data_IF_352076153259
#
_entry.id   IF_352076153259
#
_cell.length_a   1.000
_cell.length_b   1.000
_cell.length_c   1.000
_cell.angle_alpha   90.00
_cell.angle_beta   90.00
_cell.angle_gamma   90.00
#
_symmetry.space_group_name_H-M   'P 1'
#
loop_
_entity.id
_entity.type
_entity.pdbx_description
1 polymer ?
#
# COMPACT_ATOMS: atom_id res chain seq x y z
N UNK A 1 68.23 8.18 67.40
CA UNK A 1 68.22 8.79 65.89
C UNK A 1 67.06 8.25 65.12
N UNK A 2 67.17 6.71 65.19
CA UNK A 2 65.81 5.75 64.01
C UNK A 2 65.04 5.65 65.11
N UNK A 3 64.71 5.61 66.41
CA UNK A 3 63.37 5.48 66.91
C UNK A 3 62.29 6.77 66.61
N UNK A 4 62.56 8.42 66.73
CA UNK A 4 62.36 9.35 66.63
C UNK A 4 61.68 9.78 64.98
N UNK A 5 62.35 8.97 64.01
CA UNK A 5 62.24 9.15 62.73
C UNK A 5 60.92 8.46 62.54
N UNK A 6 61.01 6.89 63.01
CA UNK A 6 59.68 6.42 63.01
C UNK A 6 58.38 6.40 63.29
N UNK A 7 58.95 7.85 64.63
CA UNK A 7 57.39 7.89 65.42
C UNK A 7 56.50 8.81 64.35
N UNK A 8 57.32 10.15 63.67
CA UNK A 8 57.39 10.93 62.46
C UNK A 8 56.90 10.53 61.58
N UNK A 9 57.34 9.48 61.14
CA UNK A 9 57.06 8.64 60.08
C UNK A 9 55.52 8.09 60.21
N UNK A 10 55.28 7.35 60.81
CA UNK A 10 53.99 7.01 61.86
C UNK A 10 53.09 7.95 61.59
N UNK A 11 53.10 8.87 62.30
CA UNK A 11 52.46 10.03 62.53
C UNK A 11 51.60 10.77 61.02
N UNK A 12 52.76 11.21 59.94
CA UNK A 12 52.52 11.26 58.52
C UNK A 12 51.90 10.51 58.16
N UNK A 13 52.23 9.43 58.17
CA UNK A 13 51.21 8.13 57.18
C UNK A 13 49.62 8.35 58.08
N UNK A 14 49.35 8.23 59.30
CA UNK A 14 48.14 8.44 59.72
C UNK A 14 47.61 9.05 59.93
N UNK A 15 48.22 11.02 59.50
CA UNK A 15 47.59 11.83 58.82
C UNK A 15 47.44 11.92 57.23
N UNK A 16 47.75 10.93 56.56
CA UNK A 16 47.74 10.63 55.05
C UNK A 16 46.79 9.78 55.16
N UNK A 17 46.15 8.61 56.27
CA UNK A 17 45.47 7.86 56.14
C UNK A 17 44.07 8.61 56.41
N UNK A 18 43.71 9.71 57.64
CA UNK A 18 43.17 10.65 57.58
C UNK A 18 42.32 11.48 56.59
N UNK A 19 42.89 11.94 56.21
CA UNK A 19 42.87 12.99 54.68
C UNK A 19 42.42 11.81 53.58
N UNK A 20 43.03 10.90 53.20
CA UNK A 20 42.13 9.89 52.37
C UNK A 20 41.01 9.30 52.75
N UNK A 21 40.69 9.23 54.10
CA UNK A 21 38.96 8.60 54.55
C UNK A 21 38.35 9.62 54.56
N UNK A 22 38.76 11.03 54.66
CA UNK A 22 37.46 12.39 54.53
C UNK A 22 37.07 12.50 53.11
N UNK A 23 38.60 12.33 52.20
CA UNK A 23 38.49 12.66 50.62
C UNK A 23 37.41 11.58 50.09
N UNK A 24 37.40 10.24 50.35
CA UNK A 24 36.35 9.22 50.15
C UNK A 24 35.20 9.15 50.27
N UNK A 25 35.06 9.78 51.98
CA UNK A 25 34.12 10.00 52.30
C UNK A 25 32.92 11.19 51.35
N UNK A 26 33.68 11.93 51.73
CA UNK A 26 32.81 13.33 50.78
C UNK A 26 32.47 13.11 49.34
N UNK A 27 33.51 11.76 48.65
CA UNK A 27 33.00 11.63 47.34
C UNK A 27 32.02 10.48 47.95
N UNK A 28 31.74 9.86 48.24
CA UNK A 28 30.74 8.52 49.05
C UNK A 28 29.31 9.80 49.08
N UNK A 29 29.09 10.93 49.96
CA UNK A 29 28.18 11.63 50.07
C UNK A 29 27.92 12.24 48.95
N UNK A 30 28.92 12.59 48.08
CA UNK A 30 28.52 13.33 46.39
C UNK A 30 27.82 12.39 45.43
N UNK A 31 28.06 11.12 45.67
CA UNK A 31 27.60 10.39 44.80
C UNK A 31 26.26 9.60 45.06
N UNK A 32 26.41 9.35 46.92
CA UNK A 32 24.87 9.28 46.92
C UNK A 32 23.31 10.50 46.71
N UNK A 33 24.02 11.72 47.36
CA UNK A 33 23.37 12.84 47.07
C UNK A 33 23.27 13.03 44.93
N UNK A 34 23.82 12.85 44.45
CA UNK A 34 23.71 12.45 42.78
C UNK A 34 22.56 11.21 42.52
N UNK A 35 23.03 9.92 43.38
CA UNK A 35 21.69 9.13 42.84
C UNK A 35 20.26 9.07 44.04
N UNK A 36 20.30 10.03 44.79
CA UNK A 36 19.10 10.15 45.52
C UNK A 36 18.15 11.37 44.80
N UNK A 37 18.98 12.03 44.25
CA UNK A 37 18.06 13.04 42.65
C UNK A 37 17.06 11.69 41.94
N UNK A 38 18.34 11.07 41.26
CA UNK A 38 17.53 9.89 40.30
C UNK A 38 16.73 8.59 40.94
N UNK A 39 16.67 8.68 42.62
CA UNK A 39 15.30 8.24 43.03
C UNK A 39 14.30 9.25 42.75
N UNK A 40 14.18 10.21 42.85
CA UNK A 40 12.66 10.86 42.54
C UNK A 40 12.52 10.56 41.34
N UNK A 41 12.76 9.86 40.30
CA UNK A 41 12.51 9.28 39.01
C UNK A 41 12.25 7.57 38.90
N UNK A 42 12.91 7.05 40.20
CA UNK A 42 12.62 5.75 40.35
C UNK A 42 11.08 5.52 40.86
N UNK A 43 9.71 5.35 39.41
CA UNK A 43 8.65 4.82 39.75
C UNK A 43 7.67 5.96 39.19
N UNK A 44 7.76 7.03 38.78
CA UNK A 44 7.17 7.64 38.18
C UNK A 44 7.69 7.19 36.72
N UNK A 45 6.54 5.98 36.20
CA UNK A 45 6.33 5.60 35.53
C UNK A 45 4.95 6.08 34.93
N UNK A 46 5.15 7.35 33.91
CA UNK A 46 4.46 8.21 33.25
C UNK A 46 4.18 9.77 33.19
N UNK A 47 4.71 10.10 32.31
CA UNK A 47 4.19 11.47 31.75
C UNK A 47 2.80 11.52 31.57
N UNK A 48 1.83 12.46 32.26
CA UNK A 48 0.62 12.86 32.22
C UNK A 48 0.74 13.22 30.84
N UNK A 49 -0.11 12.66 29.43
CA UNK A 49 0.13 12.81 27.64
C UNK A 49 -1.61 12.58 27.66
N UNK A 50 -1.67 13.56 26.63
CA UNK A 50 -3.02 13.69 25.90
C UNK A 50 -2.91 13.15 24.48
N UNK A 51 -3.12 12.46 23.56
CA UNK A 51 -3.78 11.85 22.30
C UNK A 51 -4.90 12.79 21.78
N UNK A 52 -4.29 12.86 20.85
CA UNK A 52 -5.71 13.84 19.70
C UNK A 52 -5.31 13.14 18.16
N UNK A 53 -6.49 12.54 17.88
CA UNK A 53 -6.51 12.39 16.68
C UNK A 53 -6.72 13.62 15.81
N UNK A 54 -6.20 13.53 14.60
CA UNK A 54 -6.49 14.36 13.33
C UNK A 54 -7.08 13.58 11.79
N UNK A 55 -7.73 14.06 11.45
CA UNK A 55 -8.16 14.06 9.63
C UNK A 55 -8.13 14.94 9.15
N UNK A 56 -7.90 14.10 7.69
CA UNK A 56 -7.59 15.60 6.90
C UNK A 56 -7.80 14.36 5.70
N UNK A 57 -8.52 15.36 4.50
CA UNK A 57 -8.95 14.75 3.39
C UNK A 57 -8.52 15.86 1.74
N UNK A 58 -8.51 15.41 0.96
CA UNK A 58 -8.37 15.96 -0.24
C UNK A 58 -9.20 15.25 -1.60
N UNK A 59 -10.01 16.23 -2.40
CA UNK A 59 -11.13 15.15 -3.89
C UNK A 59 -9.98 15.46 -4.38
N UNK A 60 -9.64 14.46 -5.60
CA UNK A 60 -9.11 15.14 -6.74
C UNK A 60 -9.46 13.95 -7.75
N UNK A 61 -9.54 14.55 -9.11
CA UNK A 61 -10.32 13.64 -10.02
C UNK A 61 -9.14 12.82 -10.96
N UNK A 62 -9.13 11.42 -11.61
CA UNK A 62 -8.28 10.91 -11.43
C UNK A 62 -7.84 10.75 -13.13
N UNK A 63 -6.49 10.62 -13.50
CA UNK A 63 -5.81 11.40 -14.03
C UNK A 63 -5.36 10.10 -14.66
N UNK A 64 -5.36 9.16 -14.33
CA UNK A 64 -5.13 8.38 -15.17
C UNK A 64 -6.17 7.11 -15.58
N UNK A 65 -6.46 6.38 -16.27
CA UNK A 65 -7.14 5.09 -16.60
C UNK A 65 -6.45 3.62 -17.05
N UNK A 66 -6.61 2.86 -16.44
CA UNK A 66 -6.23 1.30 -16.63
C UNK A 66 -7.19 0.13 -16.84
N UNK A 67 -6.55 -0.90 -18.06
CA UNK A 67 -7.58 -1.76 -17.76
C UNK A 67 -6.16 -2.87 -18.34
N UNK A 68 -6.53 -4.05 -18.70
CA UNK A 68 -5.90 -4.64 -19.15
C UNK A 68 -6.14 -6.07 -19.73
N UNK A 69 -5.67 -6.47 -21.30
CA UNK A 69 -6.28 -7.34 -21.58
C UNK A 69 -5.47 -8.83 -22.05
N UNK A 70 -6.25 -9.61 -22.42
CA UNK A 70 -5.84 -10.98 -23.01
C UNK A 70 -5.65 -11.86 -24.35
N UNK A 71 -4.72 -12.19 -25.10
CA UNK A 71 -4.90 -12.83 -26.14
C UNK A 71 -4.74 -14.50 -25.84
N UNK A 72 -5.60 -15.42 -26.00
CA UNK A 72 -5.51 -17.02 -25.75
C UNK A 72 -5.43 -17.15 -27.24
N UNK A 73 -4.81 -18.40 -27.48
CA UNK A 73 -4.46 -18.61 -28.89
C UNK A 73 -4.09 -20.50 -28.85
N UNK A 74 -5.23 -20.93 -29.54
CA UNK A 74 -5.06 -22.56 -30.05
C UNK A 74 -4.30 -23.33 -30.86
N UNK A 75 -3.09 -23.70 -30.84
CA UNK A 75 -2.67 -24.45 -32.15
C UNK A 75 -2.20 -25.97 -32.14
N UNK A 76 -2.26 -26.57 -33.24
CA UNK A 76 -1.76 -28.04 -33.13
C UNK A 76 -0.23 -28.18 -32.52
N UNK A 77 0.84 -26.68 -32.85
CA UNK A 77 2.14 -27.18 -32.26
C UNK A 77 2.44 -25.74 -31.02
N UNK A 78 3.08 -25.65 -30.18
CA UNK A 78 3.59 -25.10 -29.68
C UNK A 78 4.10 -23.59 -30.59
N UNK A 79 4.81 -23.39 -31.64
CA UNK A 79 4.89 -22.34 -32.27
C UNK A 79 3.80 -21.77 -33.18
N UNK A 80 3.19 -22.97 -33.06
CA UNK A 80 2.15 -21.82 -33.87
C UNK A 80 1.02 -21.33 -33.53
N UNK A 81 0.94 -21.90 -32.19
CA UNK A 81 -0.36 -20.85 -31.08
C UNK A 81 0.55 -19.65 -30.79
N UNK A 82 2.15 -19.57 -30.50
CA UNK A 82 2.88 -18.58 -30.41
C UNK A 82 3.17 -17.65 -31.74
N UNK A 83 2.83 -17.94 -32.57
CA UNK A 83 2.90 -16.65 -33.87
C UNK A 83 1.51 -16.51 -33.97
N UNK A 84 0.43 -17.14 -33.54
CA UNK A 84 -0.58 -16.42 -33.68
C UNK A 84 -1.36 -15.59 -32.65
N UNK A 85 -0.61 -15.62 -31.35
CA UNK A 85 -0.41 -14.53 -30.50
C UNK A 85 -0.24 -13.67 -30.40
N UNK A 86 1.04 -13.58 -30.95
CA UNK A 86 2.01 -12.41 -31.10
C UNK A 86 1.19 -11.71 -32.46
N UNK A 87 0.86 -12.28 -33.44
CA UNK A 87 0.27 -11.39 -34.48
C UNK A 87 -1.04 -10.29 -33.76
N UNK A 88 -1.80 -11.36 -32.78
CA UNK A 88 -3.07 -10.38 -32.16
C UNK A 88 -2.60 -8.68 -31.30
N UNK A 89 -1.61 -9.05 -30.48
CA UNK A 89 -0.58 -8.93 -29.51
C UNK A 89 -0.15 -7.25 -29.99
N UNK A 90 1.18 -8.11 -31.04
CA UNK A 90 1.83 -6.94 -32.04
C UNK A 90 0.62 -6.07 -32.42
N UNK A 91 -0.48 -6.51 -33.52
CA UNK A 91 -1.91 -5.43 -33.70
C UNK A 91 -2.59 -4.20 -32.40
N UNK A 92 -2.90 -5.24 -31.63
CA UNK A 92 -3.26 -4.36 -30.19
C UNK A 92 -2.15 -3.41 -29.53
N UNK A 93 -1.37 -3.58 -29.77
CA UNK A 93 0.17 -2.47 -28.85
C UNK A 93 0.03 -1.63 -30.27
N UNK A 94 -0.01 -2.07 -31.47
CA UNK A 94 0.43 -0.91 -32.86
C UNK A 94 -0.77 0.03 -32.48
N UNK A 95 -2.14 -0.68 -32.38
CA UNK A 95 -3.40 0.96 -32.24
C UNK A 95 -2.95 1.16 -30.97
N UNK A 96 -2.72 0.84 -29.42
CA UNK A 96 -2.26 1.83 -28.44
C UNK A 96 -1.57 2.61 -29.06
N UNK A 97 -0.61 2.33 -29.51
CA UNK A 97 0.40 3.50 -29.72
C UNK A 97 -0.18 4.49 -30.88
N UNK A 98 -0.93 4.35 -32.15
CA UNK A 98 -1.33 4.76 -32.62
C UNK A 98 -2.58 5.78 -31.68
N UNK A 99 -3.18 5.62 -31.01
CA UNK A 99 -3.82 6.17 -29.85
C UNK A 99 -3.11 7.23 -28.95
N UNK A 100 -2.05 6.97 -29.00
CA UNK A 100 -1.16 7.82 -28.64
C UNK A 100 -0.36 7.42 -26.87
N UNK A 101 -0.83 6.27 -26.60
CA UNK A 101 -0.40 5.28 -24.82
C UNK A 101 1.78 4.97 -25.44
N UNK A 102 1.94 5.37 -24.35
CA UNK A 102 3.08 5.20 -24.73
C UNK A 102 3.70 3.87 -24.29
N UNK A 103 5.66 3.19 -25.07
CA UNK A 103 5.29 2.12 -24.64
C UNK A 103 6.30 1.87 -23.62
N UNK A 104 5.96 2.65 -22.29
CA UNK A 104 6.44 2.99 -20.99
C UNK A 104 4.86 2.34 -19.90
N UNK A 105 3.95 2.25 -21.00
CA UNK A 105 2.66 2.35 -20.19
C UNK A 105 1.83 1.47 -20.37
N UNK A 106 2.47 0.68 -21.59
CA UNK A 106 2.10 -0.71 -22.03
C UNK A 106 3.08 -1.84 -21.56
N UNK A 107 2.32 -2.82 -20.88
CA UNK A 107 3.22 -3.92 -20.01
C UNK A 107 2.78 -5.09 -20.21
N UNK A 108 3.43 -6.32 -20.77
CA UNK A 108 3.35 -7.52 -20.50
C UNK A 108 3.13 -8.15 -19.07
N UNK A 109 2.00 -8.58 -18.51
CA UNK A 109 2.13 -9.06 -17.37
C UNK A 109 1.92 -10.04 -17.17
N UNK A 110 1.86 -11.14 -18.12
CA UNK A 110 1.81 -12.90 -18.13
C UNK A 110 2.03 -13.19 -19.57
N UNK A 111 2.58 -13.93 -19.55
CA UNK A 111 2.91 -14.98 -20.59
C UNK A 111 3.39 -16.60 -20.83
N UNK A 112 2.31 -17.41 -21.36
CA UNK A 112 2.20 -18.51 -20.85
C UNK A 112 1.61 -19.15 -21.71
N UNK A 113 2.41 -20.82 -22.28
CA UNK A 113 2.53 -21.73 -23.13
C UNK A 113 2.16 -23.15 -22.70
N UNK A 114 1.20 -23.51 -23.08
CA UNK A 114 0.45 -24.81 -22.19
C UNK A 114 0.02 -25.68 -22.85
N UNK A 115 -0.15 -27.44 -22.82
CA UNK A 115 -0.53 -28.35 -23.52
C UNK A 115 -1.79 -28.33 -22.96
N UNK A 116 -2.81 -28.32 -24.35
CA UNK A 116 -4.26 -28.87 -23.93
C UNK A 116 -4.48 -30.26 -24.04
N UNK A 117 -4.98 -31.02 -22.95
CA UNK A 117 -5.27 -32.25 -23.08
C UNK A 117 -7.20 -32.22 -23.02
N UNK A 118 -7.59 -32.90 -23.96
CA UNK A 118 -9.24 -33.09 -23.63
C UNK A 118 -9.43 -34.65 -23.00
N UNK A 119 -10.67 -34.91 -21.96
CA UNK A 119 -10.66 -36.13 -21.75
C UNK A 119 -11.63 -36.73 -22.47
N UNK A 120 -11.91 -37.42 -23.06
CA UNK A 120 -13.11 -38.53 -23.91
C UNK A 120 -13.46 -39.41 -22.81
N UNK A 121 -14.66 -39.34 -22.49
CA UNK A 121 -15.74 -40.53 -21.86
C UNK A 121 -16.62 -41.52 -22.43
N UNK A 122 -15.91 -42.23 -23.01
CA UNK A 122 -16.52 -43.04 -24.42
C UNK A 122 -17.70 -44.25 -23.40
N UNK A 123 -18.73 -43.07 -22.04
CA UNK A 123 -19.58 -43.74 -21.82
C UNK A 123 -20.81 -43.63 -23.09
N UNK A 124 -20.79 -45.37 -23.80
CA UNK A 124 -22.23 -45.30 -24.24
C UNK A 124 -23.29 -46.49 -22.74
N UNK A 125 -23.82 -45.75 -22.60
CA UNK A 125 -24.96 -46.46 -21.04
C UNK A 125 -26.21 -46.29 -21.94
N UNK A 126 -26.81 -48.07 -21.79
CA UNK A 126 -28.29 -48.09 -22.31
C UNK A 126 -29.07 -47.86 -21.69
N UNK A 127 -30.20 -46.93 -21.19
CA UNK A 127 -30.63 -46.62 -19.90
C UNK A 127 -31.44 -47.80 -19.13
N UNK A 128 -31.05 -48.19 -18.06
CA UNK A 128 -31.55 -48.98 -17.14
C UNK A 128 -30.50 -49.95 -16.69
N UNK A 129 -29.23 -49.69 -16.97
CA UNK A 129 -28.34 -50.80 -16.32
C UNK A 129 -27.25 -50.19 -15.67
N UNK A 130 -26.54 -50.59 -15.10
CA UNK A 130 -25.37 -50.15 -14.19
C UNK A 130 -24.42 -50.29 -15.07
N UNK A 131 -23.83 -48.80 -15.48
CA UNK A 131 -22.30 -48.83 -16.16
C UNK A 131 -21.37 -48.99 -15.15
N UNK A 132 -19.85 -49.72 -16.05
CA UNK A 132 -18.70 -49.65 -15.29
C UNK A 132 -18.01 -48.44 -15.64
N UNK A 133 -17.27 -47.47 -14.68
CA UNK A 133 -16.26 -47.23 -14.49
C UNK A 133 -15.63 -46.82 -16.13
N UNK A 134 -15.57 -45.82 -16.77
CA UNK A 134 -14.90 -45.45 -18.15
C UNK A 134 -13.06 -45.07 -17.84
N UNK A 135 -12.74 -45.79 -18.61
CA UNK A 135 -10.87 -45.65 -18.50
C UNK A 135 -11.14 -44.64 -19.40
N UNK A 136 -10.97 -42.77 -18.32
CA UNK A 136 -10.64 -41.75 -18.80
C UNK A 136 -9.63 -41.70 -20.08
N UNK A 137 -9.57 -41.45 -20.55
CA UNK A 137 -8.17 -41.38 -21.58
C UNK A 137 -7.99 -40.17 -22.12
N UNK A 138 -7.15 -39.78 -21.54
CA UNK A 138 -6.47 -37.95 -21.59
C UNK A 138 -5.89 -37.82 -23.02
N UNK A 139 -5.90 -37.20 -23.88
CA UNK A 139 -5.14 -37.19 -25.49
C UNK A 139 -5.02 -35.50 -25.09
N UNK A 140 -3.61 -35.67 -25.64
CA UNK A 140 -3.18 -34.01 -26.36
C UNK A 140 -4.03 -33.46 -27.75
N UNK A 141 -4.42 -32.44 -27.52
CA UNK A 141 -5.35 -32.00 -28.55
C UNK A 141 -4.81 -30.99 -29.24
N UNK A 142 -3.71 -30.07 -28.88
CA UNK A 142 -3.01 -29.27 -29.29
C UNK A 142 -2.26 -28.34 -27.57
N UNK A 143 -1.75 -26.98 -28.14
CA UNK A 143 -1.25 -26.15 -27.22
C UNK A 143 -1.30 -24.77 -27.12
N UNK A 144 -2.40 -24.19 -26.32
CA UNK A 144 -3.11 -22.99 -25.93
C UNK A 144 -1.92 -21.72 -25.51
N UNK A 145 -1.36 -20.99 -26.27
CA UNK A 145 -0.80 -19.70 -26.06
C UNK A 145 -1.12 -18.48 -25.40
N UNK A 146 -1.54 -17.66 -24.22
CA UNK A 146 -1.96 -17.15 -23.60
C UNK A 146 -1.24 -16.17 -22.90
N UNK A 147 -1.68 -14.88 -23.59
CA UNK A 147 -0.45 -13.42 -23.40
C UNK A 147 -1.24 -12.20 -22.55
N UNK A 148 -0.99 -11.74 -21.65
CA UNK A 148 -1.67 -10.50 -20.60
C UNK A 148 -1.18 -9.20 -21.06
N UNK A 149 -1.75 -8.41 -21.23
CA UNK A 149 -1.00 -7.06 -21.64
C UNK A 149 -1.77 -6.22 -20.21
N UNK A 150 -0.98 -5.03 -19.27
CA UNK A 150 -1.59 -4.11 -18.89
C UNK A 150 -1.23 -2.63 -19.47
N UNK A 151 -2.63 -1.99 -19.64
CA UNK A 151 -1.91 -0.49 -20.64
C UNK A 151 -2.14 0.47 -19.26
N UNK A 152 -1.89 1.48 -19.38
CA UNK A 152 -1.78 3.03 -18.69
C UNK A 152 -2.10 3.74 -19.76
N UNK A 153 -3.62 4.61 -19.55
CA UNK A 153 -3.98 5.87 -20.40
C UNK A 153 -4.14 6.93 -19.51
N UNK A 154 -3.29 7.59 -19.97
CA UNK A 154 -3.12 9.22 -19.34
C UNK A 154 -4.54 10.32 -19.64
N UNK A 155 -4.76 9.96 -20.60
CA UNK A 155 -5.89 10.58 -21.50
C UNK A 155 -7.07 9.79 -20.93
N UNK A 156 -7.74 10.16 -19.82
CA UNK A 156 -8.68 9.40 -19.29
C UNK A 156 -9.77 9.46 -20.39
N UNK A 157 -10.49 10.78 -20.80
CA UNK A 157 -11.64 11.09 -21.96
C UNK A 157 -11.18 10.11 -22.95
N UNK A 158 -10.24 9.72 -23.61
CA UNK A 158 -10.31 9.12 -24.56
C UNK A 158 -10.12 7.15 -24.21
N UNK A 159 -10.38 7.18 -22.44
CA UNK A 159 -10.42 5.58 -22.37
C UNK A 159 -11.47 4.43 -23.02
N UNK A 160 -12.60 4.95 -23.07
CA UNK A 160 -13.65 4.61 -23.31
C UNK A 160 -13.29 4.15 -25.25
N UNK A 161 -12.71 4.91 -25.58
CA UNK A 161 -12.94 4.78 -27.12
C UNK A 161 -11.33 3.77 -27.36
N UNK A 162 -10.24 4.27 -26.63
CA UNK A 162 -9.22 2.98 -26.78
C UNK A 162 -10.08 1.88 -26.37
N UNK A 163 -10.57 1.39 -25.33
CA UNK A 163 -10.96 -0.03 -24.79
C UNK A 163 -11.83 -0.30 -25.81
N UNK A 164 -12.67 0.67 -26.40
CA UNK A 164 -13.60 0.05 -27.89
C UNK A 164 -13.23 -0.53 -28.84
N UNK A 165 -12.02 0.32 -29.31
CA UNK A 165 -10.98 -0.19 -30.70
C UNK A 165 -10.46 -1.12 -30.32
N UNK A 166 -9.71 -1.57 -28.92
CA UNK A 166 -9.20 -3.13 -28.49
C UNK A 166 -10.20 -4.06 -28.66
N UNK A 167 -11.60 -3.76 -28.40
CA UNK A 167 -12.67 -4.62 -28.43
C UNK A 167 -12.39 -5.30 -29.94
N UNK A 168 -12.40 -4.52 -30.91
CA UNK A 168 -12.50 -4.87 -32.48
C UNK A 168 -10.82 -5.87 -33.24
N UNK A 169 -10.20 -5.73 -31.72
CA UNK A 169 -8.69 -6.52 -32.97
C UNK A 169 -9.22 -8.10 -32.57
N UNK A 170 -10.06 -8.40 -31.85
CA UNK A 170 -10.50 -9.93 -31.21
C UNK A 170 -9.69 -10.41 -30.17
N UNK A 171 -9.50 -9.45 -29.41
CA UNK A 171 -8.56 -9.89 -27.63
C UNK A 171 -9.92 -11.06 -27.27
N UNK A 172 -9.31 -11.27 -26.16
CA UNK A 172 -10.10 -12.47 -25.59
C UNK A 172 -10.62 -12.20 -24.33
N UNK A 173 -10.18 -11.48 -23.52
CA UNK A 173 -10.53 -11.23 -22.03
C UNK A 173 -10.03 -9.97 -21.56
N UNK A 174 -10.97 -8.37 -21.76
CA UNK A 174 -10.84 -7.59 -21.40
C UNK A 174 -11.60 -7.22 -19.86
N UNK A 175 -10.82 -6.69 -18.93
CA UNK A 175 -10.78 -6.05 -17.82
C UNK A 175 -11.91 -5.10 -17.90
N UNK A 176 -12.64 -4.58 -16.18
CA UNK A 176 -12.85 -3.50 -16.51
C UNK A 176 -11.88 -2.49 -16.84
N UNK A 177 -12.41 -1.06 -16.98
CA UNK A 177 -11.58 0.03 -17.04
C UNK A 177 -11.46 0.80 -15.42
N UNK A 178 -10.28 1.00 -14.96
CA UNK A 178 -10.30 1.40 -13.56
C UNK A 178 -9.86 2.82 -13.80
N UNK A 179 -9.87 3.84 -13.13
CA UNK A 179 -9.15 4.68 -13.12
C UNK A 179 -9.04 5.20 -11.33
N UNK A 180 -7.66 5.84 -11.86
CA UNK A 180 -6.64 6.04 -10.57
C UNK A 180 -5.87 7.60 -10.80
N UNK A 181 -5.27 7.86 -9.64
CA UNK A 181 -4.50 9.14 -9.68
C UNK A 181 -2.79 8.40 -9.55
N UNK A 182 -1.85 9.45 -10.65
CA UNK A 182 -1.07 8.59 -10.89
C UNK A 182 0.31 9.17 -9.83
N UNK A 183 0.52 10.44 -9.36
CA UNK A 183 1.10 11.11 -8.72
C UNK A 183 0.34 11.39 -7.25
N UNK A 184 -0.02 10.66 -6.44
CA UNK A 184 -0.56 11.30 -5.00
C UNK A 184 0.30 11.48 -3.99
N UNK A 185 1.67 11.68 -4.15
CA UNK A 185 2.41 12.22 -3.47
C UNK A 185 2.02 13.64 -2.66
N UNK A 186 1.42 14.94 -3.64
CA UNK A 186 1.38 16.42 -3.00
C UNK A 186 -0.11 16.31 -2.32
N UNK A 187 -1.18 15.12 -3.04
CA UNK A 187 -2.48 15.07 -2.47
C UNK A 187 -2.68 14.31 -1.07
N UNK A 188 -1.32 13.70 -1.11
CA UNK A 188 -1.41 12.77 0.24
C UNK A 188 -0.87 14.02 1.27
N UNK A 189 0.60 14.61 0.69
CA UNK A 189 1.44 15.78 1.46
C UNK A 189 -0.02 16.53 2.05
N UNK A 190 -0.59 17.20 1.12
CA UNK A 190 -2.00 18.10 1.48
C UNK A 190 -2.82 17.68 2.54
N UNK A 191 -3.80 16.16 2.14
CA UNK A 191 -4.29 15.41 3.25
C UNK A 191 -3.59 15.08 5.07
N UNK A 192 -2.30 15.12 4.62
CA UNK A 192 -1.58 14.58 6.34
C UNK A 192 -1.21 16.32 7.10
N UNK A 193 -1.10 17.66 5.57
CA UNK A 193 -1.30 18.35 6.36
C UNK A 193 -2.13 19.61 7.06
N UNK A 194 -3.88 19.13 6.56
CA UNK A 194 -4.93 18.75 7.24
C UNK A 194 -5.11 18.12 8.03
N UNK A 195 -4.81 17.14 7.99
CA UNK A 195 -4.68 15.69 9.33
C UNK A 195 -4.11 16.60 10.69
N UNK A 196 -2.88 17.18 10.49
CA UNK A 196 -2.12 17.59 11.78
C UNK A 196 -2.74 19.01 12.09
N UNK A 197 -3.89 19.71 11.01
CA UNK A 197 -3.83 20.74 11.97
C UNK A 197 -4.77 20.76 12.24
N UNK A 198 -6.03 19.38 11.86
CA UNK A 198 -7.25 19.30 12.49
C UNK A 198 -6.85 18.66 13.97
N UNK A 199 -5.62 17.88 13.96
CA UNK A 199 -5.17 17.88 15.28
C UNK A 199 -4.58 18.56 16.38
N UNK A 200 -4.48 19.67 16.15
CA UNK A 200 -3.26 20.19 16.94
C UNK A 200 -4.90 21.54 17.10
N UNK A 201 -5.54 21.72 16.43
CA UNK A 201 -6.89 22.68 16.88
C UNK A 201 -7.66 21.73 17.91
N UNK A 202 -7.70 20.39 18.08
CA UNK A 202 -8.79 19.81 18.67
C UNK A 202 -7.45 19.61 20.06
N UNK A 203 -6.44 19.70 19.77
CA UNK A 203 -5.55 19.47 20.96
C UNK A 203 -5.23 21.05 22.02
N UNK A 204 -5.86 22.26 21.49
CA UNK A 204 -5.75 23.37 21.54
C UNK A 204 -7.14 23.66 22.49
N UNK A 205 -8.14 23.66 21.52
CA UNK A 205 -9.22 23.31 22.57
C UNK A 205 -9.40 22.49 23.40
N UNK A 206 -9.39 21.26 23.44
CA UNK A 206 -9.55 20.24 24.51
C UNK A 206 -8.84 20.72 25.75
N UNK A 207 -7.26 20.89 25.26
CA UNK A 207 -6.73 21.29 26.50
C UNK A 207 -7.07 22.12 27.71
N UNK A 208 -7.92 23.37 26.78
CA UNK A 208 -8.50 24.56 27.64
C UNK A 208 -9.15 24.33 28.17
N UNK A 209 -10.28 23.22 27.54
CA UNK A 209 -11.52 23.03 28.40
C UNK A 209 -10.80 22.36 29.26
N UNK A 210 -10.36 21.09 29.60
CA UNK A 210 -9.91 20.38 30.87
C UNK A 210 -8.99 21.11 31.62
N UNK A 211 -8.36 22.16 31.51
CA UNK A 211 -7.46 23.06 32.58
C UNK A 211 -6.43 22.60 32.05
N UNK A 212 -5.63 22.11 31.31
CA UNK A 212 -4.12 21.20 31.16
C UNK A 212 -3.74 22.27 30.40
N UNK A 213 -2.54 22.23 30.47
CA UNK A 213 -1.15 22.57 29.67
C UNK A 213 -0.38 22.03 28.76
N UNK A 214 -0.66 22.35 27.58
CA UNK A 214 0.58 21.10 26.21
C UNK A 214 1.46 21.44 26.39
N UNK A 215 2.82 20.95 27.05
CA UNK A 215 3.84 21.06 26.90
C UNK A 215 5.00 20.53 25.70
N UNK A 216 4.98 19.52 24.91
CA UNK A 216 5.56 19.32 23.84
C UNK A 216 5.37 17.84 23.22
N UNK A 217 5.28 17.85 22.25
CA UNK A 217 4.99 16.63 21.24
C UNK A 217 5.97 15.82 21.94
N UNK A 218 5.27 13.97 22.37
CA UNK A 218 5.49 13.19 22.85
C UNK A 218 5.55 11.77 22.07
N UNK A 219 4.86 11.77 21.22
CA UNK A 219 4.47 11.10 20.36
C UNK A 219 4.17 11.66 18.66
N UNK A 220 4.10 10.76 17.92
CA UNK A 220 3.62 11.39 16.46
C UNK A 220 3.28 9.67 15.51
N UNK A 221 2.34 9.52 15.73
CA UNK A 221 1.74 8.32 14.33
C UNK A 221 0.86 8.50 13.40
N UNK A 222 1.60 8.13 12.51
CA UNK A 222 0.85 8.49 10.92
C UNK A 222 0.32 6.81 10.76
N UNK A 223 -1.06 6.52 10.50
CA UNK A 223 -1.33 5.50 10.01
C UNK A 223 -1.58 5.68 8.38
N UNK A 224 -0.74 5.38 7.52
CA UNK A 224 -0.67 5.14 6.57
C UNK A 224 -2.18 4.63 5.92
N UNK A 225 -2.94 5.40 5.32
CA UNK A 225 -4.52 5.14 4.21
C UNK A 225 -4.31 4.22 3.62
N UNK A 226 -4.69 2.73 3.55
CA UNK A 226 -5.08 2.31 2.68
C UNK A 226 -6.53 2.45 1.61
N UNK A 227 -6.00 3.04 0.78
CA UNK A 227 -6.69 3.45 -0.29
C UNK A 227 -8.03 2.28 -0.42
N UNK A 228 -9.15 2.67 -0.36
CA UNK A 228 -10.54 2.07 -0.07
C UNK A 228 -10.81 2.86 -1.57
N UNK A 229 -10.90 2.26 -2.39
CA UNK A 229 -11.53 2.89 -4.15
C UNK A 229 -12.85 2.02 -3.58
N UNK A 230 -13.35 3.70 -3.03
CA UNK A 230 -14.84 3.17 -2.62
C UNK A 230 -15.99 3.38 -4.34
N UNK A 231 -16.10 2.52 -5.16
CA UNK A 231 -16.29 2.21 -6.24
C UNK A 231 -18.21 2.35 -5.43
N UNK A 232 -18.55 3.62 -5.58
CA UNK A 232 -19.74 4.13 -5.23
C UNK A 232 -20.44 3.58 -6.73
N UNK A 233 -20.58 1.77 -6.88
CA UNK A 233 -22.05 1.69 -7.89
C UNK A 233 -22.92 2.40 -8.05
N UNK A 234 -23.32 2.79 -9.08
CA UNK A 234 -24.25 3.53 -9.43
C UNK A 234 -25.17 2.47 -10.43
N UNK A 235 -25.79 2.04 -9.13
CA UNK A 235 -26.87 0.57 -9.57
C UNK A 235 -28.31 1.94 -9.16
N UNK A 236 -28.23 2.71 -10.92
CA UNK A 236 -30.19 2.76 -10.87
C UNK A 236 -30.08 3.52 -12.50
N UNK A 237 -29.55 3.30 -13.70
CA UNK A 237 -30.47 3.16 -14.82
C UNK A 237 -30.60 2.24 -15.12
N UNK A 238 -31.98 1.62 -14.69
CA UNK A 238 -32.60 1.23 -15.80
C UNK A 238 -33.42 2.11 -16.64
N UNK A 239 -33.74 2.18 -17.96
CA UNK A 239 -34.52 2.18 -18.54
C UNK A 239 -33.93 3.41 -19.85
N UNK A 240 -33.67 2.49 -20.97
CA UNK A 240 -34.57 3.44 -22.11
C UNK A 240 -33.41 3.12 -23.15
N UNK A 241 -33.76 2.14 -24.25
CA UNK A 241 -34.00 2.24 -25.61
C UNK A 241 -32.80 1.89 -26.29
N UNK A 242 -32.38 0.81 -27.03
CA UNK A 242 -33.26 0.24 -28.47
C UNK A 242 -32.72 0.91 -29.73
N UNK A 243 -32.35 0.03 -30.58
CA UNK A 243 -32.03 0.22 -31.92
C UNK A 243 -30.49 0.68 -32.28
N UNK A 244 -29.95 0.05 -33.34
CA UNK A 244 -28.90 0.25 -33.81
C UNK A 244 -28.13 1.33 -34.50
N UNK A 245 -26.38 1.49 -34.43
CA UNK A 245 -26.30 2.18 -35.45
C UNK A 245 -25.22 3.26 -34.10
N UNK A 246 -24.17 2.90 -34.99
CA UNK A 246 -22.85 3.69 -34.12
C UNK A 246 -22.49 3.12 -32.37
N UNK A 247 -21.39 2.72 -32.24
CA UNK A 247 -20.77 2.24 -30.82
C UNK A 247 -20.83 3.49 -30.05
N UNK A 248 -21.51 4.01 -29.67
CA UNK A 248 -21.85 5.38 -28.59
C UNK A 248 -20.99 4.78 -27.34
N UNK A 249 -19.44 5.33 -27.18
CA UNK A 249 -18.49 4.95 -26.30
C UNK A 249 -18.74 5.95 -25.28
N UNK A 250 -19.44 4.91 -24.21
CA UNK A 250 -20.22 5.63 -22.98
C UNK A 250 -19.15 6.59 -22.45
N UNK A 251 -20.05 8.12 -22.16
CA UNK A 251 -19.41 8.87 -21.28
C UNK A 251 -19.18 8.60 -19.60
N UNK A 252 -17.69 7.75 -19.35
CA UNK A 252 -17.79 7.74 -18.29
C UNK A 252 -17.29 8.86 -17.22
N UNK A 253 -18.07 8.98 -16.68
CA UNK A 253 -18.11 10.22 -15.31
C UNK A 253 -17.40 9.43 -14.62
N UNK A 254 -15.74 9.98 -14.02
CA UNK A 254 -14.78 9.88 -13.58
C UNK A 254 -15.02 9.74 -11.75
N UNK A 255 -16.04 10.48 -11.19
CA UNK A 255 -16.22 10.79 -10.16
C UNK A 255 -14.77 11.63 -9.46
N UNK A 256 -14.77 11.70 -8.38
CA UNK A 256 -13.72 12.12 -7.35
C UNK A 256 -13.26 11.10 -6.46
N UNK A 257 -11.70 10.85 -6.22
CA UNK A 257 -11.20 10.08 -5.71
C UNK A 257 -10.77 10.90 -3.56
N UNK A 258 -11.53 10.60 -3.16
CA UNK A 258 -11.08 10.78 -1.48
C UNK A 258 -9.83 10.42 -1.17
N UNK A 259 -9.08 10.93 -0.85
CA UNK A 259 -7.85 10.84 -0.39
C UNK A 259 -7.49 11.50 1.13
N UNK A 260 -7.60 10.25 2.06
CA UNK A 260 -7.55 10.79 3.48
C UNK A 260 -6.19 10.14 4.07
N UNK A 261 -5.82 10.98 5.40
CA UNK A 261 -4.53 11.35 6.10
C UNK A 261 -5.22 10.85 7.48
N UNK A 262 -4.65 9.92 8.22
CA UNK A 262 -4.80 10.12 9.91
C UNK A 262 -3.36 9.91 10.51
N UNK A 263 -3.70 11.28 11.27
CA UNK A 263 -2.57 11.56 12.27
C UNK A 263 -3.40 11.39 14.08
N UNK A 264 -2.46 11.07 15.04
CA UNK A 264 -2.23 10.91 16.13
C UNK A 264 -1.22 11.69 16.64
N UNK A 265 -1.45 12.60 17.33
CA UNK A 265 -0.58 13.60 17.78
C UNK A 265 -0.67 13.25 19.45
N UNK A 266 0.83 12.60 20.15
CA UNK A 266 0.54 12.91 21.63
C UNK A 266 1.47 13.73 21.98
N UNK A 267 0.87 14.38 23.06
CA UNK A 267 1.50 15.73 24.34
C UNK A 267 1.52 15.41 25.59
N UNK A 268 2.73 15.68 25.81
CA UNK A 268 2.67 16.04 27.62
C UNK A 268 2.23 17.19 28.15
N UNK A 269 1.24 16.56 29.44
CA UNK A 269 0.67 17.70 29.53
C UNK A 269 0.61 17.91 31.17
N UNK A 270 0.36 18.89 31.98
CA UNK A 270 0.72 19.83 32.84
C UNK A 270 -0.91 20.48 33.48
#
# INVERSE_FOLDING_TARGET
>A
MLEETKKDYKKNVMEVLTLLLLITSVFMVFKTVGEFKSLKYVGQTGVNTMSFSGEGEVFAVADVASFSFSVIEEAKTPKEAQELSATKINAAVEYLKEQGVEDKDIKTTNYNVSPRYEWKSEQVCASGVWCPPSEEKRTLVGYEASQSISVKIKDTEKAGDILSGIGEIGVTNISSLSFSIDDEDELNREARKLAIEDAEEKARILSKDLGVKLVRIVSFNESGVYQRYNTKTLMDVSTASGMGGEMISPELPLGENKITSNVTITYEIR
#
